data_IF_896709602894
#
_entry.id   IF_896709602894
#
_cell.length_a   1.000
_cell.length_b   1.000
_cell.length_c   1.000
_cell.angle_alpha   90.00
_cell.angle_beta   90.00
_cell.angle_gamma   90.00
#
_symmetry.space_group_name_H-M   'P 1'
#
loop_
_entity.id
_entity.type
_entity.pdbx_description
1 polymer ?
#
# COMPACT_ATOMS: atom_id res chain seq x y z
N UNK A 1 5.14 -40.79 -11.66
CA UNK A 1 6.26 -40.31 -10.47
C UNK A 1 7.00 -39.16 -11.10
N UNK A 2 5.88 -37.84 -11.22
CA UNK A 2 6.85 -36.92 -10.10
C UNK A 2 7.82 -36.27 -10.34
N UNK A 3 8.71 -35.75 -11.22
CA UNK A 3 9.22 -34.71 -11.29
C UNK A 3 9.45 -33.88 -12.11
N UNK A 4 7.91 -32.84 -11.99
CA UNK A 4 8.05 -31.72 -13.02
C UNK A 4 7.57 -30.06 -12.99
N UNK A 5 6.29 -30.62 -11.45
CA UNK A 5 6.21 -29.47 -10.71
C UNK A 5 6.80 -28.38 -9.62
N UNK A 6 7.80 -28.38 -9.76
CA UNK A 6 8.67 -27.73 -8.66
C UNK A 6 9.60 -26.39 -8.97
N UNK A 7 9.22 -26.36 -10.37
CA UNK A 7 10.40 -25.12 -11.03
C UNK A 7 9.30 -23.77 -11.43
N UNK A 8 7.89 -23.93 -10.85
CA UNK A 8 7.03 -22.63 -11.77
C UNK A 8 6.13 -22.08 -9.96
N UNK A 9 6.62 -22.10 -8.82
CA UNK A 9 6.29 -22.22 -6.94
C UNK A 9 7.22 -21.14 -6.85
N UNK A 10 8.46 -20.24 -7.67
CA UNK A 10 9.54 -19.03 -6.96
C UNK A 10 9.65 -18.62 -7.78
N UNK A 11 8.82 -18.24 -8.83
CA UNK A 11 8.53 -16.66 -9.69
C UNK A 11 7.36 -15.26 -9.01
N UNK A 12 6.44 -15.95 -8.33
CA UNK A 12 5.49 -15.19 -8.28
C UNK A 12 5.61 -14.10 -6.70
N UNK A 13 7.02 -14.29 -5.79
CA UNK A 13 6.99 -14.02 -4.34
C UNK A 13 7.84 -12.57 -4.30
N UNK A 14 8.65 -12.06 -5.44
CA UNK A 14 10.03 -10.94 -5.36
C UNK A 14 9.13 -9.74 -5.66
N UNK A 15 8.23 -9.57 -5.71
CA UNK A 15 7.88 -8.34 -5.38
C UNK A 15 7.42 -8.13 -4.01
N UNK A 16 6.84 -9.25 -3.43
CA UNK A 16 5.93 -9.20 -2.04
C UNK A 16 7.09 -8.86 -0.56
N UNK A 17 8.11 -8.25 -0.76
CA UNK A 17 9.07 -8.23 1.00
C UNK A 17 10.03 -6.74 0.56
N UNK A 18 10.10 -6.43 -0.54
CA UNK A 18 10.61 -4.12 -0.73
C UNK A 18 9.52 -3.75 -0.36
N UNK A 19 8.55 -4.04 -1.10
CA UNK A 19 7.45 -2.77 -0.84
C UNK A 19 7.46 -2.57 0.78
N UNK A 20 7.53 -3.43 1.38
CA UNK A 20 7.58 -3.40 3.05
C UNK A 20 8.36 -2.46 3.82
N UNK A 21 9.65 -2.08 3.37
CA UNK A 21 10.79 -2.00 4.05
C UNK A 21 10.29 0.11 3.78
N UNK A 22 10.63 -0.17 2.78
CA UNK A 22 10.97 1.58 1.81
C UNK A 22 9.41 1.97 1.42
N UNK A 23 8.23 1.31 1.59
CA UNK A 23 6.89 2.41 1.63
C UNK A 23 6.98 3.99 2.15
N UNK A 24 7.46 4.31 2.86
CA UNK A 24 7.13 5.55 3.40
C UNK A 24 8.41 6.79 2.18
N UNK A 25 9.09 6.29 2.16
CA UNK A 25 9.92 6.76 1.01
C UNK A 25 9.81 7.17 -0.54
N UNK A 26 9.03 5.92 -0.20
CA UNK A 26 8.41 5.23 -1.94
C UNK A 26 7.31 6.57 -2.15
N UNK A 27 6.36 6.30 -0.90
CA UNK A 27 5.16 6.96 -0.87
C UNK A 27 5.29 8.51 -1.17
N UNK A 28 6.69 9.16 -0.47
CA UNK A 28 6.80 10.30 -0.06
C UNK A 28 7.44 11.24 -1.72
N UNK A 29 8.44 9.90 -2.16
CA UNK A 29 9.09 10.30 -3.48
C UNK A 29 7.89 10.70 -4.55
N UNK A 30 6.84 9.53 -4.87
CA UNK A 30 6.05 10.02 -5.86
C UNK A 30 4.77 11.09 -5.46
N UNK A 31 4.85 11.50 -4.26
CA UNK A 31 4.27 12.88 -3.62
C UNK A 31 4.63 13.85 -4.16
N UNK A 32 6.21 13.89 -4.52
CA UNK A 32 7.35 15.17 -4.23
C UNK A 32 6.51 15.43 -6.22
N UNK A 33 6.90 14.40 -6.67
CA UNK A 33 6.39 14.59 -8.16
C UNK A 33 5.33 14.87 -8.61
N UNK A 34 4.15 14.53 -7.96
CA UNK A 34 2.95 15.07 -7.94
C UNK A 34 2.90 16.17 -8.10
N UNK A 35 3.69 17.04 -7.03
CA UNK A 35 3.81 18.53 -6.69
C UNK A 35 4.67 19.22 -8.08
N UNK A 36 5.09 18.73 -8.67
CA UNK A 36 6.44 19.41 -9.44
C UNK A 36 5.57 20.07 -10.39
N UNK A 37 5.97 21.23 -11.39
CA UNK A 37 5.48 22.11 -11.76
C UNK A 37 5.30 21.46 -13.59
N UNK A 38 5.58 20.58 -13.73
CA UNK A 38 6.15 19.69 -15.49
C UNK A 38 4.65 18.99 -15.02
N UNK A 39 3.91 19.33 -16.35
CA UNK A 39 2.21 18.81 -16.13
C UNK A 39 2.74 17.15 -16.80
N UNK A 40 3.53 17.15 -17.57
CA UNK A 40 3.73 15.33 -17.69
C UNK A 40 4.23 14.52 -16.64
N UNK A 41 4.96 15.50 -15.77
CA UNK A 41 5.71 14.83 -14.47
C UNK A 41 4.28 14.26 -13.34
N UNK A 42 3.78 15.35 -13.08
CA UNK A 42 2.55 15.01 -12.27
C UNK A 42 1.44 14.08 -13.00
N UNK A 43 1.30 13.70 -14.11
CA UNK A 43 0.27 13.03 -15.08
C UNK A 43 1.22 11.45 -14.91
N UNK A 44 2.34 11.15 -14.69
CA UNK A 44 3.13 9.94 -14.50
C UNK A 44 3.26 9.81 -13.32
N UNK A 45 3.31 10.72 -12.09
CA UNK A 45 3.51 10.44 -10.73
C UNK A 45 1.56 10.12 -10.11
N UNK A 46 1.02 10.58 -10.60
CA UNK A 46 -0.50 10.16 -10.53
C UNK A 46 -1.08 8.95 -10.42
N UNK A 47 -0.60 8.14 -11.97
CA UNK A 47 -0.51 6.85 -12.41
C UNK A 47 0.63 6.00 -11.39
N UNK A 48 1.45 6.06 -10.90
CA UNK A 48 2.33 5.53 -10.24
C UNK A 48 1.60 5.60 -8.96
N UNK A 49 1.35 6.65 -8.36
CA UNK A 49 0.61 6.55 -7.14
C UNK A 49 -0.58 5.47 -7.08
N UNK A 50 -1.71 5.70 -8.25
CA UNK A 50 -2.84 4.65 -8.47
C UNK A 50 -1.77 3.36 -8.15
N UNK A 51 -0.97 3.06 -9.14
CA UNK A 51 -0.68 1.52 -9.67
C UNK A 51 0.15 1.30 -7.48
N UNK A 52 0.82 1.80 -7.29
CA UNK A 52 1.75 1.86 -5.71
C UNK A 52 0.63 1.73 -4.98
N UNK A 53 -0.66 2.13 -4.26
CA UNK A 53 -1.41 1.89 -4.00
C UNK A 53 -2.08 0.29 -3.95
N UNK A 54 -2.48 0.10 -5.44
CA UNK A 54 -2.99 -1.11 -5.43
C UNK A 54 -2.02 -2.47 -4.92
N UNK A 55 -0.57 -1.86 -5.94
CA UNK A 55 0.32 -3.24 -5.62
C UNK A 55 0.15 -3.31 -4.07
N UNK A 56 0.41 -2.03 -2.84
CA UNK A 56 0.39 -2.50 -1.28
C UNK A 56 -0.66 -3.55 -1.07
N UNK A 57 -2.01 -2.64 -1.82
CA UNK A 57 -2.83 -3.57 -1.48
C UNK A 57 -3.26 -4.85 -1.65
N UNK A 58 -2.87 -5.34 -2.58
CA UNK A 58 -3.20 -6.70 -3.04
C UNK A 58 -2.31 -7.31 -2.57
N UNK A 59 -1.16 -7.04 -2.63
CA UNK A 59 -0.18 -7.42 -1.19
C UNK A 59 -0.52 -8.15 -0.15
N UNK A 60 -1.47 -7.19 1.02
CA UNK A 60 -2.31 -7.44 2.09
C UNK A 60 -3.13 -8.73 1.74
N UNK A 61 -3.95 -8.31 0.34
CA UNK A 61 -4.56 -9.66 0.11
C UNK A 61 -4.02 -10.81 -0.10
N UNK A 62 -3.24 -11.27 -0.53
CA UNK A 62 -2.50 -12.31 -1.02
C UNK A 62 -1.52 -12.63 -0.06
N UNK A 63 -1.27 -11.98 0.78
CA UNK A 63 -0.32 -12.64 2.07
C UNK A 63 -1.19 -13.18 2.85
N UNK A 64 -0.91 -14.39 2.98
CA UNK A 64 -0.77 -15.79 3.76
C UNK A 64 -0.04 -15.09 5.29
N UNK A 65 -0.46 -14.68 5.76
CA UNK A 65 0.18 -14.18 7.55
C UNK A 65 -0.46 -15.04 8.46
N UNK A 66 1.02 -16.12 8.37
CA UNK A 66 0.90 -17.28 9.75
C UNK A 66 1.56 -16.41 10.49
N UNK A 67 2.66 -15.42 10.88
CA UNK A 67 3.88 -15.53 11.91
C UNK A 67 3.50 -14.25 12.79
N UNK A 68 3.29 -14.20 13.96
CA UNK A 68 3.12 -12.86 14.71
C UNK A 68 3.77 -11.72 14.60
N UNK A 69 5.19 -12.13 14.02
CA UNK A 69 6.23 -11.11 13.90
C UNK A 69 6.14 -10.40 11.90
N UNK A 70 5.67 -11.24 10.98
CA UNK A 70 4.51 -11.05 10.14
C UNK A 70 3.76 -9.57 9.91
N UNK A 71 2.62 -10.24 10.86
CA UNK A 71 1.35 -9.77 11.34
C UNK A 71 2.03 -8.35 11.43
N UNK A 72 2.78 -8.01 12.91
CA UNK A 72 2.85 -6.54 13.08
C UNK A 72 3.57 -6.16 12.25
N UNK A 73 4.35 -6.37 11.57
CA UNK A 73 5.01 -5.85 10.11
C UNK A 73 3.88 -5.06 9.14
N UNK A 74 2.63 -5.95 9.13
CA UNK A 74 1.87 -5.77 8.19
C UNK A 74 0.65 -4.58 8.97
N UNK A 75 0.54 -4.85 10.17
CA UNK A 75 0.14 -3.74 11.24
C UNK A 75 0.12 -2.04 11.07
N UNK A 76 1.63 -2.54 11.32
CA UNK A 76 2.62 -1.03 11.12
C UNK A 76 2.32 -0.59 9.66
N UNK A 77 2.58 -1.09 8.47
CA UNK A 77 2.31 -0.35 6.97
C UNK A 77 1.14 0.11 6.98
N UNK A 78 -0.02 -0.77 7.22
CA UNK A 78 -1.42 -0.30 7.54
C UNK A 78 -1.45 0.87 8.15
N UNK A 79 -1.07 1.00 9.27
CA UNK A 79 -1.37 1.67 10.32
C UNK A 79 -0.79 2.76 9.48
N UNK A 80 0.87 2.88 9.28
CA UNK A 80 1.54 3.86 8.53
C UNK A 80 0.33 5.06 7.73
N UNK A 81 0.07 3.87 6.74
CA UNK A 81 -1.07 4.86 5.11
C UNK A 81 -2.46 5.33 5.63
N UNK A 82 -2.71 4.94 6.71
CA UNK A 82 -4.14 5.29 7.14
C UNK A 82 -4.17 6.40 7.81
N UNK A 83 -2.98 6.84 8.38
CA UNK A 83 -2.63 7.83 8.96
C UNK A 83 -1.81 9.06 8.63
N UNK A 84 -0.67 8.46 7.19
CA UNK A 84 -0.41 9.30 6.45
C UNK A 84 -1.89 10.09 5.35
N UNK A 85 -2.46 9.44 5.45
CA UNK A 85 -3.66 9.51 4.39
C UNK A 85 -4.94 10.59 5.20
N UNK A 86 -5.39 10.25 6.54
CA UNK A 86 -5.80 10.84 7.43
C UNK A 86 -5.37 12.44 8.03
N UNK A 87 -4.17 12.82 8.35
CA UNK A 87 -3.47 13.53 9.00
C UNK A 87 -3.24 14.61 7.88
N UNK A 88 -3.52 14.50 6.43
CA UNK A 88 -3.72 15.09 5.44
C UNK A 88 -5.19 15.32 4.81
N UNK A 89 -6.14 14.67 4.83
CA UNK A 89 -7.29 15.12 4.77
C UNK A 89 -8.25 16.48 5.83
N UNK A 90 -7.48 15.93 7.17
CA UNK A 90 -8.19 16.91 8.59
C UNK A 90 -7.53 18.30 7.91
N UNK A 91 -6.49 18.45 7.24
CA UNK A 91 -5.80 19.91 7.42
C UNK A 91 -6.69 20.61 6.42
N UNK A 92 -6.94 22.14 6.29
CA UNK A 92 -7.63 22.82 5.89
C UNK A 92 -7.06 23.51 4.56
N UNK A 93 -5.98 23.05 3.82
CA UNK A 93 -5.28 23.78 3.50
C UNK A 93 -4.70 23.20 1.89
N UNK A 94 -5.17 21.92 1.53
CA UNK A 94 -4.71 20.86 0.35
C UNK A 94 -5.72 21.38 -0.93
N UNK A 95 -4.69 21.75 -2.05
CA UNK A 95 -5.33 21.36 -3.29
C UNK A 95 -6.91 20.64 -2.94
N UNK A 96 -7.92 20.44 -4.09
CA UNK A 96 -8.61 19.50 -4.65
C UNK A 96 -8.17 18.66 -5.18
N UNK A 97 -7.06 18.54 -5.88
CA UNK A 97 -6.23 17.13 -6.55
C UNK A 97 -5.70 16.51 -5.38
N UNK A 98 -4.65 16.93 -4.69
CA UNK A 98 -4.39 16.41 -3.29
C UNK A 98 -5.07 15.71 -2.39
N UNK A 99 -6.42 16.24 -1.90
CA UNK A 99 -7.03 16.05 -1.17
C UNK A 99 -8.03 14.71 -1.63
N UNK A 100 -8.26 14.45 -3.12
CA UNK A 100 -9.03 13.42 -3.60
C UNK A 100 -7.69 12.25 -3.81
N UNK A 101 -6.55 12.28 -4.03
CA UNK A 101 -5.00 11.24 -3.69
C UNK A 101 -5.71 10.62 -2.15
N UNK A 102 -5.06 12.03 -1.96
CA UNK A 102 -5.32 11.21 0.32
C UNK A 102 -7.08 10.57 0.68
N UNK A 103 -8.07 10.76 -0.27
CA UNK A 103 -9.42 10.39 0.18
C UNK A 103 -9.28 8.87 -0.74
N UNK A 104 -8.43 8.59 -1.98
CA UNK A 104 -8.31 7.70 -2.37
C UNK A 104 -7.68 6.45 -1.54
N UNK A 105 -6.55 7.44 -1.33
CA UNK A 105 -5.73 6.19 -0.94
C UNK A 105 -6.21 5.78 0.78
N UNK A 106 -6.65 6.49 1.40
CA UNK A 106 -7.60 6.13 2.61
C UNK A 106 -8.66 5.06 2.64
N UNK A 107 -9.52 5.30 1.39
CA UNK A 107 -10.93 4.40 1.49
C UNK A 107 -10.02 3.08 0.80
N UNK A 108 -8.68 3.03 -0.07
CA UNK A 108 -8.04 1.72 -0.31
C UNK A 108 -7.77 1.01 0.76
N UNK A 109 -6.67 1.62 2.08
CA UNK A 109 -6.23 1.30 3.25
C UNK A 109 -7.28 1.02 3.88
N UNK A 110 -8.31 1.61 4.10
CA UNK A 110 -9.46 1.23 5.28
C UNK A 110 -9.97 0.17 4.77
N UNK A 111 -10.61 -0.25 3.50
CA UNK A 111 -11.02 -1.26 3.16
C UNK A 111 -10.28 -3.00 3.59
N UNK A 112 -8.85 -3.03 3.42
CA UNK A 112 -8.44 -3.50 3.82
C UNK A 112 -8.78 -3.84 5.73
N UNK A 113 -7.99 -2.56 6.16
CA UNK A 113 -7.80 -2.28 7.64
C UNK A 113 -8.97 -3.07 8.48
N UNK A 114 -10.61 -2.96 7.89
CA UNK A 114 -11.73 -3.24 8.19
C UNK A 114 -11.41 -5.14 7.68
N UNK A 115 -11.47 -6.20 6.85
CA UNK A 115 -11.10 -7.79 6.81
C UNK A 115 -9.78 -7.57 7.50
N UNK A 116 -8.25 -7.28 7.72
CA UNK A 116 -7.46 -7.48 8.47
C UNK A 116 -7.83 -7.25 9.90
N UNK A 117 -8.80 -6.50 10.26
CA UNK A 117 -8.85 -6.20 11.86
C UNK A 117 -9.85 -7.70 11.89
N UNK A 118 -10.75 -7.98 11.36
CA UNK A 118 -11.69 -8.56 11.45
C UNK A 118 -11.16 -10.11 11.36
N UNK A 119 -9.75 -10.51 10.48
CA UNK A 119 -8.82 -11.88 10.81
C UNK A 119 -8.11 -12.02 12.17
N UNK A 120 -8.01 -10.84 12.67
CA UNK A 120 -7.10 -10.66 14.27
C UNK A 120 -8.06 -11.03 14.97
N UNK A 121 -9.44 -10.56 15.17
CA UNK A 121 -10.54 -11.33 16.39
C UNK A 121 -10.92 -12.07 16.23
N UNK A 122 -10.48 -13.38 14.62
CA UNK A 122 -11.38 -14.37 14.54
C UNK A 122 -10.07 -15.82 15.24
N UNK A 123 -8.69 -15.06 15.11
CA UNK A 123 -7.43 -15.87 15.64
C UNK A 123 -7.37 -15.57 17.43
N UNK A 124 -8.06 -14.93 17.76
CA UNK A 124 -7.70 -14.63 19.20
C UNK A 124 -9.10 -15.22 20.16
#
# INVERSE_FOLDING_TARGET
MIVQHTQNFERVNTVNIFIYDDYPEILRYILSMNAHDKYDVKKVAQCTYDTFLLDVANAFKETNIKRPDERRRALQVLQYFIKAFRDKIDTPELEIKDLAMRIRGYVVFANIGEKFLGLLERLT
#
